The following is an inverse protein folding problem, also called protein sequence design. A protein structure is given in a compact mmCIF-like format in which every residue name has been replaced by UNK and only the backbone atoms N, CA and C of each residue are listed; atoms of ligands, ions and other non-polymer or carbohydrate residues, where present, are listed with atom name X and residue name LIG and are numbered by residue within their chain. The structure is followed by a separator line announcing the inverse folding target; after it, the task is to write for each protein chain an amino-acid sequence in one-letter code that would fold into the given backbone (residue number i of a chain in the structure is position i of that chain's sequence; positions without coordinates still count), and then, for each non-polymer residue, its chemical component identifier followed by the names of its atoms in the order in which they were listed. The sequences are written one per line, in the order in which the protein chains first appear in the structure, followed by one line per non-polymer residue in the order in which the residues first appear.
data_IF_664186745850
#
_entry.id   IF_664186745850
#
_cell.length_a   1.000
_cell.length_b   1.000
_cell.length_c   1.000
_cell.angle_alpha   90.00
_cell.angle_beta   90.00
_cell.angle_gamma   90.00
#
_symmetry.space_group_name_H-M   'P 1'
#
loop_
_entity.id
_entity.type
_entity.pdbx_description
1 polymer ?
#
# COMPACT_ATOMS: atom_id res chain seq x y z
N UNK A 1 -20.29 -5.45 13.11
CA UNK A 1 -20.71 -4.29 12.30
C UNK A 1 -21.81 -3.76 12.89
N UNK A 2 -21.57 -2.57 13.80
CA UNK A 2 -23.09 -1.50 13.55
C UNK A 2 -23.11 -1.12 12.46
N UNK A 3 -23.99 -1.14 11.56
CA UNK A 3 -24.53 -0.06 10.63
C UNK A 3 -24.64 1.21 11.41
N UNK A 4 -23.50 2.47 10.55
CA UNK A 4 -23.38 3.50 11.57
C UNK A 4 -24.63 4.37 10.25
N UNK A 5 -25.86 4.46 10.99
CA UNK A 5 -26.89 5.44 10.42
C UNK A 5 -26.10 6.91 9.58
N UNK A 6 -25.75 6.77 8.69
CA UNK A 6 -25.33 8.22 8.28
C UNK A 6 -25.81 9.76 7.92
N UNK A 7 -26.97 9.46 8.48
CA UNK A 7 -27.41 10.83 8.93
C UNK A 7 -27.47 11.41 10.36
N UNK A 8 -27.09 10.91 11.31
CA UNK A 8 -26.96 10.51 12.42
C UNK A 8 -25.54 12.28 12.51
N UNK A 9 -24.26 11.70 12.17
CA UNK A 9 -23.31 12.73 12.46
C UNK A 9 -22.34 13.63 11.29
N UNK A 10 -21.92 14.72 11.87
CA UNK A 10 -21.21 15.47 10.89
C UNK A 10 -19.98 15.34 10.38
N UNK A 11 -19.30 14.01 11.16
CA UNK A 11 -17.68 13.55 11.52
C UNK A 11 -17.75 11.85 11.22
N UNK A 12 -16.71 11.86 11.21
CA UNK A 12 -16.96 10.24 10.59
C UNK A 12 -15.24 9.69 11.10
N UNK A 13 -15.28 8.71 11.83
CA UNK A 13 -13.68 8.02 12.13
C UNK A 13 -13.80 6.75 10.86
N UNK A 14 -12.96 6.73 9.84
CA UNK A 14 -13.17 5.84 9.17
C UNK A 14 -11.88 4.48 9.35
N UNK A 15 -11.92 3.20 9.75
CA UNK A 15 -10.80 2.57 9.28
C UNK A 15 -10.99 1.67 8.20
N UNK A 16 -9.63 1.66 7.65
CA UNK A 16 -9.44 1.16 6.09
C UNK A 16 -10.76 1.76 5.19
N UNK A 17 -10.35 1.03 4.01
CA UNK A 17 -11.19 0.64 2.40
C UNK A 17 -12.30 -0.35 2.61
N UNK A 18 -13.08 -0.36 3.91
CA UNK A 18 -13.87 -1.86 4.29
C UNK A 18 -15.38 -1.48 3.85
N UNK A 19 -15.95 -2.56 3.35
CA UNK A 19 -17.26 -2.53 2.82
C UNK A 19 -17.94 -0.77 2.37
N UNK A 20 -18.34 -0.29 2.71
CA UNK A 20 -19.04 0.99 2.20
C UNK A 20 -18.54 2.75 2.82
N UNK A 21 -17.39 2.15 3.29
CA UNK A 21 -16.64 3.33 4.05
C UNK A 21 -16.41 4.55 3.15
N UNK A 22 -16.11 4.36 1.86
CA UNK A 22 -16.04 4.71 0.74
C UNK A 22 -16.74 5.59 0.49
N UNK A 23 -18.01 5.95 0.73
CA UNK A 23 -19.03 6.84 0.72
C UNK A 23 -18.99 7.74 1.56
N UNK A 24 -18.53 7.31 2.57
CA UNK A 24 -18.76 8.08 3.86
C UNK A 24 -17.46 9.54 3.92
N UNK A 25 -16.51 9.24 2.53
CA UNK A 25 -15.45 10.02 2.39
C UNK A 25 -15.42 11.64 1.78
N UNK A 26 -16.79 11.65 1.45
CA UNK A 26 -17.66 12.66 0.95
C UNK A 26 -17.59 14.27 1.97
N UNK A 27 -17.58 13.77 3.59
CA UNK A 27 -17.93 14.60 4.29
C UNK A 27 -16.38 14.74 5.34
N UNK A 28 -17.02 15.38 6.36
CA UNK A 28 -15.65 15.35 7.48
C UNK A 28 -15.33 14.23 8.13
N UNK A 29 -13.95 13.83 7.40
CA UNK A 29 -13.87 12.37 8.26
C UNK A 29 -12.06 12.24 8.11
N UNK A 30 -11.90 11.48 9.21
CA UNK A 30 -10.49 10.97 9.27
C UNK A 30 -10.58 9.57 9.04
N UNK A 31 -9.80 9.45 7.93
CA UNK A 31 -9.32 7.86 7.92
C UNK A 31 -8.20 7.47 8.58
N UNK A 32 -8.28 5.90 9.17
CA UNK A 32 -7.40 5.52 10.05
C UNK A 32 -6.86 4.41 9.81
N UNK A 33 -5.71 3.87 8.89
CA UNK A 33 -5.35 2.66 9.01
C UNK A 33 -3.72 1.97 9.26
N UNK A 34 -3.44 1.06 8.92
CA UNK A 34 -2.24 0.74 9.24
C UNK A 34 -0.66 1.91 8.89
N UNK A 35 -0.29 1.55 9.43
CA UNK A 35 1.25 2.46 9.03
C UNK A 35 1.58 1.84 7.85
N UNK A 36 2.72 3.06 7.49
CA UNK A 36 2.97 2.77 6.32
C UNK A 36 4.78 1.49 6.55
N UNK A 37 5.22 2.11 7.85
CA UNK A 37 6.09 0.71 8.38
C UNK A 37 5.83 0.27 10.10
N UNK A 38 6.61 -0.74 9.99
CA UNK A 38 6.16 -0.77 11.88
C UNK A 38 4.44 -1.51 11.93
N UNK A 39 3.89 -2.31 10.87
CA UNK A 39 2.51 -2.86 10.92
C UNK A 39 2.96 -4.16 11.80
N UNK A 40 1.56 -3.99 12.54
CA UNK A 40 1.11 -5.15 13.03
C UNK A 40 1.53 -6.64 12.52
N UNK A 41 2.30 -7.23 13.24
CA UNK A 41 2.26 -8.81 12.93
C UNK A 41 1.64 -9.76 13.70
N UNK A 42 0.24 -10.22 13.02
CA UNK A 42 -0.19 -11.08 13.69
C UNK A 42 0.32 -12.43 14.39
N UNK A 43 1.50 -12.66 14.08
CA UNK A 43 2.58 -13.56 15.10
C UNK A 43 3.12 -12.94 16.02
N UNK A 44 3.18 -11.44 15.98
CA UNK A 44 3.43 -11.57 17.28
C UNK A 44 2.85 -10.65 18.22
N UNK A 45 1.26 -10.27 18.32
CA UNK A 45 0.17 -10.20 18.70
C UNK A 45 0.20 -8.70 19.46
N UNK A 46 1.05 -8.10 18.84
CA UNK A 46 1.65 -6.59 20.05
C UNK A 46 0.99 -5.53 19.24
N UNK A 47 -0.17 -5.56 19.29
CA UNK A 47 -1.45 -4.17 19.27
C UNK A 47 -0.34 -2.98 19.93
N UNK A 48 -0.41 -3.12 20.71
CA UNK A 48 0.21 -2.26 22.05
C UNK A 48 1.24 -0.96 21.40
N UNK A 49 1.93 -1.78 20.82
CA UNK A 49 3.17 -0.56 20.37
C UNK A 49 3.14 -0.88 18.62
N UNK A 50 2.25 -0.65 18.47
CA UNK A 50 1.67 -0.85 16.38
C UNK A 50 1.34 0.70 16.74
N UNK A 51 1.78 1.47 15.51
CA UNK A 51 1.63 2.97 15.01
C UNK A 51 0.04 2.79 14.29
N UNK A 52 -0.48 3.63 14.19
CA UNK A 52 -1.93 3.79 13.07
C UNK A 52 -1.52 4.96 12.49
N UNK A 53 -1.80 5.14 10.79
CA UNK A 53 -2.38 6.31 10.50
C UNK A 53 -3.10 6.73 10.51
N UNK A 54 -3.11 8.14 10.68
CA UNK A 54 -4.24 9.24 10.85
C UNK A 54 -4.34 10.20 9.60
N UNK A 55 -5.39 9.87 8.84
CA UNK A 55 -5.34 10.90 7.97
C UNK A 55 -6.40 12.02 7.51
N UNK A 56 -6.84 13.33 8.02
CA UNK A 56 -7.88 14.18 7.73
C UNK A 56 -8.02 14.32 6.24
N UNK A 57 -9.38 14.02 6.11
CA UNK A 57 -10.16 14.43 4.44
C UNK A 57 -9.00 13.31 3.54
N UNK A 58 -8.67 12.34 3.76
CA UNK A 58 -8.14 11.51 2.68
C UNK A 58 -7.53 10.20 2.93
N UNK A 59 -6.75 9.74 2.64
CA UNK A 59 -6.25 8.28 2.49
C UNK A 59 -4.53 8.48 3.13
N UNK A 60 -4.40 9.41 2.69
CA UNK A 60 -2.57 9.80 2.76
C UNK A 60 -3.05 11.88 3.24
N UNK A 61 -2.12 11.66 3.84
CA UNK A 61 -1.35 13.34 3.87
C UNK A 61 -0.41 13.65 3.15
N UNK A 62 -1.25 14.83 1.99
CA UNK A 62 0.05 15.39 1.42
C UNK A 62 0.88 16.24 1.84
N UNK A 63 0.26 17.33 3.25
CA UNK A 63 1.10 18.04 4.01
C UNK A 63 2.69 17.64 4.13
N UNK A 64 3.21 19.01 3.43
CA UNK A 64 4.74 18.59 4.30
C UNK A 64 4.55 19.03 5.27
N UNK A 65 4.63 18.29 6.28
CA UNK A 65 4.65 18.35 7.94
C UNK A 65 5.71 18.74 8.74
N UNK A 66 6.20 20.04 9.37
CA UNK A 66 7.32 20.02 10.01
C UNK A 66 7.20 19.26 11.58
N UNK A 67 7.88 17.64 11.25
CA UNK A 67 7.71 17.01 11.69
C UNK A 67 9.06 16.86 12.60
N UNK A 68 9.30 16.39 14.21
CA UNK A 68 10.95 15.29 14.15
C UNK A 68 10.54 14.29 13.65
N UNK A 69 11.88 13.77 13.05
CA UNK A 69 12.87 12.24 12.46
C UNK A 69 12.36 11.54 13.69
N UNK A 70 12.15 11.71 14.51
CA UNK A 70 12.46 10.89 16.36
C UNK A 70 11.85 9.38 15.75
N UNK A 71 10.52 9.25 15.65
CA UNK A 71 9.77 7.84 15.31
C UNK A 71 10.87 7.25 14.65
N UNK A 72 11.20 7.82 13.05
CA UNK A 72 12.05 7.14 11.72
C UNK A 72 13.69 6.69 12.78
N UNK A 73 14.09 7.83 13.38
CA UNK A 73 15.32 7.23 14.15
C UNK A 73 14.89 5.83 15.10
N UNK A 74 14.03 6.00 15.84
CA UNK A 74 13.78 4.91 16.79
C UNK A 74 13.72 3.32 15.89
N UNK A 75 13.22 3.63 15.10
CA UNK A 75 12.43 2.59 13.87
C UNK A 75 14.46 1.72 13.71
N UNK A 76 15.20 2.47 13.28
CA UNK A 76 16.26 1.91 13.12
C UNK A 76 16.82 1.77 11.38
N UNK A 77 15.18 2.59 10.92
CA UNK A 77 15.57 1.99 9.43
C UNK A 77 16.70 2.78 8.43
N UNK A 78 17.08 1.95 7.91
CA UNK A 78 18.82 2.52 6.96
C UNK A 78 17.65 2.66 5.66
N UNK A 79 17.60 3.24 5.01
CA UNK A 79 17.63 3.70 3.57
C UNK A 79 18.73 3.29 3.10
N UNK A 80 18.65 2.24 1.75
CA UNK A 80 19.71 2.07 0.97
C UNK A 80 20.07 2.72 -0.31
N UNK A 81 21.63 3.23 -0.74
CA UNK A 81 21.52 3.90 -1.85
C UNK A 81 21.28 3.46 -2.72
N UNK A 82 20.45 4.18 -3.87
CA UNK A 82 19.52 4.11 -5.01
C UNK A 82 20.81 2.83 -5.80
N UNK A 83 20.81 1.83 -6.49
CA UNK A 83 21.14 1.07 -7.12
C UNK A 83 20.42 1.24 -8.62
N UNK A 84 21.94 1.04 -9.32
CA UNK A 84 21.66 1.12 -10.79
C UNK A 84 21.70 -0.29 -11.49
N UNK A 85 20.74 -0.85 -12.09
CA UNK A 85 20.84 -2.27 -12.34
C UNK A 85 19.73 -2.58 -12.07
N UNK A 86 19.66 -4.66 -12.43
CA UNK A 86 18.43 -5.21 -11.84
C UNK A 86 18.10 -5.36 -13.09
N UNK A 87 17.60 -6.72 -12.71
CA UNK A 87 17.17 -7.88 -14.17
C UNK A 87 15.37 -7.53 -14.71
N UNK A 88 15.02 -6.72 -14.05
CA UNK A 88 13.24 -6.47 -14.20
C UNK A 88 13.04 -5.75 -13.87
N UNK A 89 11.75 -4.69 -14.01
CA UNK A 89 10.78 -3.85 -13.14
C UNK A 89 10.12 -4.78 -12.58
N UNK A 90 9.64 -4.76 -11.13
CA UNK A 90 8.50 -5.01 -10.22
C UNK A 90 7.57 -4.36 -9.85
N UNK A 91 6.78 -5.14 -10.58
CA UNK A 91 4.93 -4.55 -10.73
C UNK A 91 4.48 -4.94 -10.00
N UNK A 92 4.14 -4.02 -8.38
CA UNK A 92 3.35 -4.73 -7.58
C UNK A 92 1.36 -4.24 -7.34
N UNK A 93 0.99 -4.73 -8.03
CA UNK A 93 -0.52 -3.92 -7.73
C UNK A 93 -0.91 -4.22 -6.40
N UNK A 94 -1.86 -3.06 -6.03
CA UNK A 94 -2.24 -3.54 -4.32
C UNK A 94 -3.92 -4.57 -4.61
N UNK A 95 -4.44 -3.91 -3.58
CA UNK A 95 -5.68 -5.06 -3.50
C UNK A 95 -6.96 -4.32 -4.83
N UNK A 96 -8.06 -5.44 -5.05
CA UNK A 96 -8.75 -4.90 -6.42
C UNK A 96 -9.65 -3.70 -5.50
N UNK A 97 -9.91 -3.45 -4.25
CA UNK A 97 -10.98 -2.40 -3.81
C UNK A 97 -9.35 -1.00 -3.67
N UNK A 98 -8.22 -1.26 -3.86
CA UNK A 98 -7.58 0.16 -3.84
C UNK A 98 -7.21 0.38 -5.12
N UNK A 99 -6.95 -0.92 -6.03
CA UNK A 99 -6.81 -0.23 -7.72
C UNK A 99 -7.85 0.26 -7.98
N UNK A 100 -9.23 0.15 -7.60
CA UNK A 100 -10.42 0.26 -8.14
C UNK A 100 -10.48 1.62 -7.55
N UNK A 101 -10.51 2.27 -6.45
CA UNK A 101 -10.32 3.36 -5.93
C UNK A 101 -9.34 4.44 -6.50
N UNK A 102 -7.99 4.08 -6.54
CA UNK A 102 -6.90 5.06 -6.60
C UNK A 102 -7.25 4.89 -8.68
N UNK A 103 -7.40 4.04 -9.33
CA UNK A 103 -7.27 3.99 -10.57
C UNK A 103 -8.86 3.89 -11.44
N UNK A 104 -9.60 3.73 -10.95
CA UNK A 104 -11.35 3.77 -11.65
C UNK A 104 -10.71 1.86 -12.89
N UNK A 105 -10.16 1.39 -12.19
CA UNK A 105 -10.36 -0.24 -13.10
C UNK A 105 -9.92 -1.47 -12.39
N UNK A 106 -9.62 -2.50 -12.79
CA UNK A 106 -9.69 -3.67 -11.58
C UNK A 106 -7.78 -3.75 -11.81
N UNK A 107 -7.66 -4.69 -11.50
CA UNK A 107 -6.34 -5.30 -10.76
C UNK A 107 -5.35 -5.55 -12.49
N UNK A 108 -5.84 -6.35 -13.03
CA UNK A 108 -5.63 -6.79 -14.29
C UNK A 108 -5.81 -5.90 -15.35
N UNK A 109 -6.42 -4.80 -15.91
CA UNK A 109 -6.85 -3.83 -16.56
C UNK A 109 -5.39 -2.88 -16.04
N UNK A 110 -5.55 -2.38 -14.62
CA UNK A 110 -4.29 -2.08 -14.36
C UNK A 110 -2.81 -2.44 -14.56
N UNK A 111 -2.68 -3.80 -14.32
CA UNK A 111 -1.04 -4.35 -14.53
C UNK A 111 -0.97 -4.08 -16.03
N UNK A 112 -2.25 -4.42 -17.14
CA UNK A 112 -1.57 -4.12 -18.74
C UNK A 112 -2.00 -2.74 -18.98
N UNK A 113 -2.75 -1.97 -18.81
CA UNK A 113 -2.38 -0.35 -19.30
C UNK A 113 -0.93 -0.03 -18.35
N UNK A 114 -0.85 -0.54 -17.30
CA UNK A 114 0.93 0.15 -16.64
C UNK A 114 2.07 -0.58 -17.54
N UNK A 115 2.04 -2.08 -17.75
CA UNK A 115 3.06 -2.74 -18.41
C UNK A 115 2.87 -1.99 -20.13
N UNK A 116 2.14 -1.92 -20.88
CA UNK A 116 2.16 -1.21 -21.53
C UNK A 116 2.82 0.48 -21.73
N UNK A 117 2.61 1.29 -20.74
CA UNK A 117 3.37 2.57 -20.97
C UNK A 117 4.78 2.02 -20.59
N UNK A 118 5.21 1.17 -19.45
CA UNK A 118 6.32 0.62 -19.29
C UNK A 118 7.29 0.58 -20.29
N UNK A 119 6.63 -0.16 -21.24
CA UNK A 119 7.26 -0.85 -22.41
C UNK A 119 7.54 0.16 -23.33
N UNK A 120 7.02 1.32 -23.20
CA UNK A 120 6.81 2.71 -24.69
C UNK A 120 8.52 3.15 -23.82
N UNK A 121 9.13 3.04 -22.98
CA UNK A 121 10.14 3.45 -21.79
C UNK A 121 11.46 2.49 -22.08
N UNK A 122 11.05 1.23 -22.19
CA UNK A 122 12.36 0.39 -22.09
C UNK A 122 11.99 -0.91 -22.12
N UNK A 123 12.83 -1.74 -23.07
CA UNK A 123 12.68 -3.46 -22.74
C UNK A 123 13.08 -3.75 -21.58
N UNK A 124 13.48 -3.54 -20.63
CA UNK A 124 13.79 -4.69 -19.23
C UNK A 124 12.26 -5.41 -19.24
N UNK A 125 12.36 -6.60 -19.03
CA UNK A 125 11.37 -7.70 -18.62
C UNK A 125 10.51 -6.63 -17.26
N UNK A 126 9.49 -7.33 -17.24
CA UNK A 126 8.05 -7.04 -16.12
C UNK A 126 7.75 -8.43 -15.55
N UNK A 127 8.14 -8.18 -14.36
CA UNK A 127 7.80 -9.50 -13.31
C UNK A 127 6.59 -8.37 -12.59
N UNK A 128 5.89 -9.22 -12.52
CA UNK A 128 3.85 -8.89 -11.28
C UNK A 128 4.16 -10.09 -10.22
N UNK A 129 4.03 -8.62 -9.33
CA UNK A 129 4.09 -9.29 -8.00
C UNK A 129 2.77 -9.05 -7.78
N UNK A 130 1.91 -10.16 -7.06
CA UNK A 130 0.49 -10.10 -6.73
C UNK A 130 0.57 -9.73 -5.13
N UNK A 131 -0.35 -8.76 -4.25
CA UNK A 131 -0.33 -9.61 -3.27
C UNK A 131 -0.24 -10.38 -2.74
N UNK A 132 -0.07 -10.83 -1.37
CA UNK A 132 -0.14 -11.56 -0.60
C UNK A 132 -2.05 -12.29 -0.29
N UNK A 133 -2.31 -13.47 -0.59
CA UNK A 133 -3.81 -13.56 0.31
C UNK A 133 -3.39 -14.45 1.23
N UNK A 134 -4.61 -14.64 1.92
CA UNK A 134 -4.45 -15.26 3.37
C UNK A 134 -4.57 -16.46 2.98
N UNK A 135 -4.51 -18.16 2.96
CA UNK A 135 -4.44 -19.51 2.80
C UNK A 135 -6.38 -19.26 2.60
N UNK A 136 -7.14 -19.73 1.54
CA UNK A 136 -8.59 -19.88 1.46
C UNK A 136 -9.12 -19.03 0.60
N UNK A 137 -8.28 -17.95 0.60
CA UNK A 137 -9.20 -16.72 -0.32
C UNK A 137 -8.78 -17.41 -1.83
N UNK A 138 -9.94 -17.09 -2.86
CA UNK A 138 -9.37 -17.33 -4.76
C UNK A 138 -8.66 -16.31 -5.20
N UNK A 139 -7.80 -16.69 -5.89
CA UNK A 139 -6.84 -16.23 -6.58
C UNK A 139 -5.35 -16.26 -6.56
N UNK A 140 -4.65 -16.06 -7.91
CA UNK A 140 -3.52 -16.72 -8.03
C UNK A 140 -2.71 -16.57 -6.43
N UNK A 141 -1.81 -17.85 -5.75
CA UNK A 141 -1.12 -18.06 -4.61
C UNK A 141 0.17 -17.32 -5.09
N UNK A 142 0.50 -16.79 -3.82
CA UNK A 142 1.34 -15.43 -3.92
C UNK A 142 2.82 -16.29 -3.97
N UNK A 143 3.91 -15.86 -4.34
CA UNK A 143 4.77 -17.00 -4.59
C UNK A 143 5.23 -16.96 -2.95
N UNK A 144 5.73 -17.92 -2.55
CA UNK A 144 6.66 -18.35 -1.09
C UNK A 144 7.77 -17.77 -1.27
N UNK A 145 8.17 -16.53 -2.36
CA UNK A 145 9.00 -15.80 -2.10
C UNK A 145 9.15 -14.41 -0.98
N UNK A 146 10.00 -14.35 -0.30
CA UNK A 146 9.92 -12.69 0.99
C UNK A 146 9.99 -11.60 -0.71
N UNK A 147 9.29 -10.39 -0.23
CA UNK A 147 9.21 -9.20 -0.97
C UNK A 147 10.82 -8.86 -1.17
N UNK A 148 11.57 -8.97 -0.16
CA UNK A 148 12.98 -8.64 -0.07
C UNK A 148 13.78 -9.06 -1.40
N UNK A 149 13.86 -10.36 -1.44
CA UNK A 149 14.31 -11.17 -2.68
C UNK A 149 14.13 -10.75 -4.38
N UNK A 150 12.67 -10.36 -3.95
CA UNK A 150 11.89 -9.84 -5.06
C UNK A 150 12.83 -8.43 -5.60
N UNK A 151 12.81 -7.71 -4.70
CA UNK A 151 13.51 -6.36 -4.69
C UNK A 151 15.00 -6.24 -4.83
N UNK A 152 15.54 -6.93 -4.35
CA UNK A 152 17.30 -6.74 -4.78
C UNK A 152 17.57 -7.14 -5.94
N UNK A 153 16.85 -7.75 -6.88
CA UNK A 153 16.85 -8.12 -8.19
C UNK A 153 16.35 -6.67 -9.50
N UNK A 154 15.65 -6.13 -8.52
CA UNK A 154 14.64 -5.12 -9.26
C UNK A 154 15.44 -4.11 -9.62
N UNK A 155 15.26 -3.62 -10.77
CA UNK A 155 15.94 -2.26 -11.70
C UNK A 155 14.90 -1.36 -11.22
N UNK A 156 13.73 -1.27 -11.29
CA UNK A 156 12.43 -0.32 -10.62
C UNK A 156 11.41 -1.31 -9.80
N UNK A 157 11.13 -0.74 -8.59
CA UNK A 157 9.83 -0.78 -8.25
C UNK A 157 8.46 -0.36 -8.72
N UNK A 158 7.47 -0.65 -9.05
CA UNK A 158 6.29 0.51 -9.83
C UNK A 158 5.14 -0.27 -9.10
N UNK A 159 4.10 0.20 -8.34
CA UNK A 159 2.91 0.65 -7.33
C UNK A 159 1.93 0.60 -7.51
N UNK A 160 0.73 0.75 -7.75
CA UNK A 160 -0.47 1.67 -7.18
C UNK A 160 -1.40 1.44 -5.80
N UNK A 161 -0.38 2.09 -5.01
CA UNK A 161 -1.38 2.51 -4.21
C UNK A 161 -0.26 1.66 -2.70
N UNK A 162 0.64 0.56 -3.34
CA UNK A 162 1.31 -0.09 -2.26
C UNK A 162 2.15 0.26 -1.58
N UNK A 163 1.87 -0.04 0.04
CA UNK A 163 3.41 -0.03 0.65
C UNK A 163 4.51 -0.65 0.42
N UNK A 164 4.40 -1.45 -0.51
CA UNK A 164 5.91 -2.29 -1.44
C UNK A 164 6.65 -0.83 -1.67
N UNK A 165 6.47 0.21 -2.48
CA UNK A 165 7.29 1.36 -2.36
C UNK A 165 7.36 2.52 -1.07
N UNK A 166 7.14 1.89 0.01
CA UNK A 166 8.05 1.93 1.38
C UNK A 166 9.05 0.88 1.49
N UNK A 167 8.86 -0.39 1.62
CA UNK A 167 9.70 -1.11 1.50
C UNK A 167 10.95 -1.66 0.70
N UNK A 168 10.50 -0.67 -0.35
CA UNK A 168 11.36 -0.83 -1.31
C UNK A 168 12.71 -0.32 -1.24
N UNK A 169 12.47 0.84 -0.51
CA UNK A 169 13.42 2.06 -0.08
C UNK A 169 14.38 1.43 1.32
N UNK A 170 14.14 0.43 1.76
CA UNK A 170 14.67 -0.32 3.09
C UNK A 170 15.83 -1.55 2.89
#
# INVERSE_FOLDING_TARGET
YASINSHEFDKYVLWGLIGNNILYMQGNFIFTDMPYHGRYDPNNEDWDNTYWRWCYQGLHDNRKLNVPADRFEQWGVNIQPWQNGGEYILLCPSSETMTFYMHGCNVNEWIEKTSKQIREHTSIPIKVRHKPRKAGTSGPSVADVPFRDDVVNAHAVVVSGSICAIDSLI
#
